data_IF_585555699238
#
_entry.id   IF_585555699238
#
_cell.length_a   1.000
_cell.length_b   1.000
_cell.length_c   1.000
_cell.angle_alpha   90.00
_cell.angle_beta   90.00
_cell.angle_gamma   90.00
#
_symmetry.space_group_name_H-M   'P 1'
#
loop_
_entity.id
_entity.type
_entity.pdbx_description
1 polymer ?
#
# COMPACT_ATOMS: atom_id res chain seq x y z
N UNK A 1 18.16 12.38 -9.51
CA UNK A 1 18.54 12.00 -7.79
C UNK A 1 17.07 11.41 -7.43
N UNK A 2 17.48 10.25 -6.54
CA UNK A 2 16.07 9.78 -6.00
C UNK A 2 16.61 9.77 -4.60
N UNK A 3 15.72 10.34 -3.86
CA UNK A 3 15.74 10.83 -2.46
C UNK A 3 15.28 9.92 -1.95
N UNK A 4 16.46 9.01 -0.88
CA UNK A 4 16.47 7.79 -0.37
C UNK A 4 15.51 8.06 1.00
N UNK A 5 14.14 8.21 0.85
CA UNK A 5 13.61 8.70 2.60
C UNK A 5 14.03 8.50 3.82
N UNK A 6 14.17 6.68 3.68
CA UNK A 6 14.88 5.97 4.81
C UNK A 6 15.74 4.91 4.37
N UNK A 7 17.43 4.83 4.52
CA UNK A 7 18.17 4.41 4.14
C UNK A 7 18.39 3.05 4.32
N UNK A 8 17.70 2.49 5.05
CA UNK A 8 17.55 1.01 5.85
C UNK A 8 16.17 0.13 5.99
N UNK A 9 15.17 0.85 6.42
CA UNK A 9 13.80 0.46 7.29
C UNK A 9 13.33 0.47 5.96
N UNK A 10 12.93 0.48 4.78
CA UNK A 10 12.23 0.57 3.44
C UNK A 10 12.45 -0.62 3.17
N UNK A 11 14.20 -0.91 3.19
CA UNK A 11 14.49 -1.87 2.42
C UNK A 11 13.93 -3.36 3.05
N UNK A 12 14.42 -2.96 4.52
CA UNK A 12 13.84 -4.28 5.43
C UNK A 12 12.35 -4.44 4.91
N UNK A 13 11.64 -3.68 4.98
CA UNK A 13 10.11 -3.50 5.06
C UNK A 13 9.50 -4.20 4.10
N UNK A 14 10.47 -4.24 2.82
CA UNK A 14 10.09 -4.20 1.43
C UNK A 14 10.87 -5.80 1.38
N UNK A 15 11.50 -6.12 2.05
CA UNK A 15 12.61 -7.58 2.00
C UNK A 15 11.10 -8.43 3.08
N UNK A 16 10.69 -8.02 3.76
CA UNK A 16 10.04 -9.00 5.07
C UNK A 16 8.80 -9.17 4.24
N UNK A 17 8.04 -8.05 3.52
CA UNK A 17 6.94 -8.13 2.63
C UNK A 17 6.83 -9.05 1.68
N UNK A 18 8.35 -8.93 0.87
CA UNK A 18 8.72 -10.28 0.38
C UNK A 18 8.71 -11.42 0.72
N UNK A 19 9.14 -12.16 1.36
CA UNK A 19 9.38 -13.11 2.35
C UNK A 19 8.04 -13.73 2.91
N UNK A 20 7.11 -12.87 3.19
CA UNK A 20 5.71 -13.25 3.28
C UNK A 20 4.57 -13.25 2.66
N UNK A 21 4.93 -13.04 1.51
CA UNK A 21 3.93 -12.91 0.09
C UNK A 21 3.39 -13.96 -0.36
N UNK A 22 4.44 -14.76 -0.62
CA UNK A 22 4.28 -15.97 -1.03
C UNK A 22 2.95 -17.41 -0.18
N UNK A 23 3.05 -16.77 1.46
CA UNK A 23 2.05 -17.52 2.07
C UNK A 23 0.33 -16.74 2.04
N UNK A 24 0.37 -15.65 1.34
CA UNK A 24 -0.93 -14.87 0.83
C UNK A 24 -1.63 -14.84 0.10
N UNK A 25 -3.11 -14.97 0.38
CA UNK A 25 -4.32 -15.33 -0.33
C UNK A 25 -4.68 -13.77 -0.84
N UNK A 26 -4.99 -12.84 -0.30
CA UNK A 26 -5.21 -11.78 -0.60
C UNK A 26 -4.63 -10.63 0.22
N UNK A 27 -4.50 -9.37 -0.25
CA UNK A 27 -3.73 -8.24 0.49
C UNK A 27 -4.92 -7.12 0.64
N UNK A 28 -4.83 -6.26 1.99
CA UNK A 28 -5.54 -6.01 2.14
C UNK A 28 -4.93 -4.78 2.42
N UNK A 29 -5.29 -3.26 1.52
CA UNK A 29 -4.99 -2.27 1.35
C UNK A 29 -5.21 -0.95 2.09
N UNK A 30 -4.97 -0.52 3.27
CA UNK A 30 -5.88 0.49 4.18
C UNK A 30 -4.99 2.49 3.13
N UNK A 31 -5.80 3.01 2.64
CA UNK A 31 -5.79 3.67 1.92
C UNK A 31 -6.78 5.56 2.53
N UNK A 32 -6.32 6.59 2.59
CA UNK A 32 -6.98 7.63 2.60
C UNK A 32 -8.16 8.42 1.70
N UNK A 33 -9.67 7.97 2.42
CA UNK A 33 -10.33 8.59 1.64
C UNK A 33 -10.13 9.73 0.61
N UNK A 34 -9.68 10.92 1.37
CA UNK A 34 -9.63 12.06 0.41
C UNK A 34 -8.94 12.06 -0.39
N UNK A 35 -8.14 10.85 -0.37
CA UNK A 35 -6.71 11.11 -1.76
C UNK A 35 -6.51 9.30 -2.43
N UNK A 36 -7.26 8.81 -2.65
CA UNK A 36 -7.75 7.39 -2.67
C UNK A 36 -5.86 6.98 -3.60
N UNK A 37 -6.03 7.54 -4.49
CA UNK A 37 -4.65 7.63 -5.49
C UNK A 37 -3.28 8.06 -5.11
N UNK A 38 -3.47 9.06 -4.40
CA UNK A 38 -2.29 9.19 -3.93
C UNK A 38 -1.51 8.94 -2.76
N UNK A 39 -2.41 8.36 -1.75
CA UNK A 39 -2.15 7.86 -0.79
C UNK A 39 -1.81 5.95 -1.10
N UNK A 40 -2.06 5.76 -1.91
CA UNK A 40 -1.77 4.28 -2.89
C UNK A 40 0.25 4.06 -2.89
N UNK A 41 0.62 3.34 -2.32
CA UNK A 41 2.07 2.85 -2.40
C UNK A 41 1.93 2.05 -3.54
N UNK A 42 3.22 2.73 -5.12
CA UNK A 42 3.29 1.88 -5.86
C UNK A 42 4.06 0.77 -5.95
N UNK A 43 4.89 0.65 -5.04
CA UNK A 43 5.80 -0.44 -4.58
C UNK A 43 4.33 -1.95 -3.99
N UNK A 44 3.71 -1.49 -4.03
CA UNK A 44 2.76 -2.63 -3.34
C UNK A 44 1.95 -3.24 -4.20
N UNK A 45 1.94 -2.56 -5.31
CA UNK A 45 1.47 -2.62 -6.58
C UNK A 45 2.54 -4.17 -7.60
N UNK A 46 3.93 -3.84 -7.26
CA UNK A 46 4.77 -4.80 -7.55
C UNK A 46 4.51 -5.79 -6.74
N UNK A 47 4.87 -5.45 -5.62
CA UNK A 47 4.89 -6.85 -4.49
C UNK A 47 3.77 -7.67 -4.66
N UNK A 48 2.65 -7.44 -4.74
CA UNK A 48 1.08 -8.19 -4.38
C UNK A 48 1.54 -9.48 -5.90
N UNK A 49 2.16 -9.09 -6.53
CA UNK A 49 2.19 -10.32 -8.31
C UNK A 49 1.15 -11.06 -8.51
N UNK A 50 0.16 -9.60 -8.94
CA UNK A 50 -1.47 -10.23 -9.32
C UNK A 50 -2.03 -11.52 -8.01
N UNK A 51 -1.77 -11.18 -7.01
CA UNK A 51 -2.57 -11.74 -5.64
C UNK A 51 -3.64 -10.20 -5.73
N UNK A 52 -5.23 -11.01 -5.43
CA UNK A 52 -6.29 -10.00 -4.71
C UNK A 52 -5.57 -9.26 -3.43
N UNK A 53 -6.56 -7.96 -3.85
CA UNK A 53 -5.97 -6.98 -3.35
C UNK A 53 -7.29 -6.37 -3.26
N UNK A 54 -7.72 -6.50 -1.79
CA UNK A 54 -8.89 -4.73 -1.38
C UNK A 54 -8.46 -3.87 -0.50
N UNK A 55 -9.16 -2.62 -1.55
CA UNK A 55 -8.72 -0.99 -0.79
C UNK A 55 -9.68 -1.05 0.14
N UNK A 56 -9.19 -0.73 1.06
CA UNK A 56 -9.90 0.25 2.26
C UNK A 56 -9.64 1.31 2.47
N UNK A 57 -11.13 2.26 2.36
CA UNK A 57 -11.29 3.60 2.48
C UNK A 57 -11.29 4.40 3.57
N UNK A 58 -9.85 4.82 4.35
CA UNK A 58 -10.12 4.73 5.48
C UNK A 58 -10.46 6.40 5.47
N UNK A 59 -10.97 6.97 6.91
CA UNK A 59 -11.31 8.44 7.31
C UNK A 59 -12.86 8.80 6.10
N UNK A 60 -13.59 7.71 5.54
CA UNK A 60 -14.61 8.62 4.87
C UNK A 60 -15.63 9.88 5.30
N UNK A 61 -15.27 9.65 6.91
CA UNK A 61 -16.29 11.27 7.42
C UNK A 61 -15.07 12.55 7.50
N UNK A 62 -13.76 12.61 6.64
CA UNK A 62 -13.51 13.62 6.37
C UNK A 62 -13.17 13.39 4.51
N UNK A 63 -13.69 12.53 4.01
CA UNK A 63 -14.14 12.62 2.62
C UNK A 63 -15.29 13.49 1.89
N UNK A 64 -14.89 13.62 0.76
CA UNK A 64 -16.17 14.70 0.31
C UNK A 64 -17.36 13.18 -0.12
N UNK A 65 -18.89 13.54 0.52
CA UNK A 65 -19.28 12.52 0.99
C UNK A 65 -20.39 12.34 -0.39
N UNK A 66 -20.09 12.83 -1.47
CA UNK A 66 -20.70 13.03 -3.33
C UNK A 66 -19.69 12.15 -3.89
N UNK A 67 -18.04 11.76 -3.51
CA UNK A 67 -17.43 11.57 -4.33
C UNK A 67 -16.44 10.41 -3.26
#
# INVERSE_FOLDING_TARGET
MAVQWYPGHMHKARKKINEVMPQIDVVIEVLDARIPYSSENPAIAELRQGRPCIKILNKTDLADPKI
#
